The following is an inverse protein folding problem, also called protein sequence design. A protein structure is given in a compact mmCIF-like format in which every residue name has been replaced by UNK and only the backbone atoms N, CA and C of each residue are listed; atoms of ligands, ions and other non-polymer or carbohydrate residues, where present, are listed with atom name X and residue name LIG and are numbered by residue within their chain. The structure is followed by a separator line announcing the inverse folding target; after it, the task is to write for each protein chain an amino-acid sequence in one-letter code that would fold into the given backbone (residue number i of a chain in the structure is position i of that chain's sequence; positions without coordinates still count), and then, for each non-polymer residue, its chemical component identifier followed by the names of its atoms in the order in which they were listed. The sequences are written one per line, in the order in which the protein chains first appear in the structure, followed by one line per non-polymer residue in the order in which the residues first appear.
data_IF_039026810945
#
_entry.id   IF_039026810945
#
_cell.length_a   1.000
_cell.length_b   1.000
_cell.length_c   1.000
_cell.angle_alpha   90.00
_cell.angle_beta   90.00
_cell.angle_gamma   90.00
#
_symmetry.space_group_name_H-M   'P 1'
#
loop_
_entity.id
_entity.type
_entity.pdbx_description
1 polymer ?
#
# COMPACT_ATOMS: atom_id res chain seq x y z
N UNK A 1 3.71 -13.94 19.61
CA UNK A 1 3.72 -13.81 17.72
C UNK A 1 2.77 -13.40 16.77
N UNK A 2 2.72 -12.05 16.30
CA UNK A 2 1.82 -11.76 15.93
C UNK A 2 1.66 -11.50 14.14
N UNK A 3 0.54 -11.20 13.08
CA UNK A 3 0.69 -11.37 11.58
C UNK A 3 0.82 -9.70 11.60
N UNK A 4 1.54 -9.86 10.27
CA UNK A 4 1.48 -8.10 9.86
C UNK A 4 1.64 -8.58 8.15
N UNK A 5 -0.01 -7.72 8.00
CA UNK A 5 0.32 -7.45 6.64
C UNK A 5 0.89 -6.90 5.91
N UNK A 6 1.76 -6.68 4.86
CA UNK A 6 2.58 -5.52 4.53
C UNK A 6 1.91 -5.09 2.96
N UNK A 7 1.24 -3.97 3.04
CA UNK A 7 0.81 -3.34 1.42
C UNK A 7 1.91 -2.64 0.70
N UNK A 8 1.96 -2.81 -0.51
CA UNK A 8 3.26 -2.21 -0.77
C UNK A 8 2.65 -1.21 -2.10
N UNK A 9 2.50 -0.36 -2.52
CA UNK A 9 2.49 0.55 -3.33
C UNK A 9 4.02 0.83 -4.04
N UNK A 10 3.96 0.07 -5.28
CA UNK A 10 5.56 0.63 -6.11
C UNK A 10 5.20 1.34 -7.14
N UNK A 11 5.43 2.44 -6.56
CA UNK A 11 5.72 3.28 -7.31
C UNK A 11 3.76 4.36 -8.46
N UNK A 12 3.27 3.66 -7.88
CA UNK A 12 1.54 4.09 -8.23
C UNK A 12 1.23 3.14 -9.77
N UNK A 13 2.37 2.11 -9.63
CA UNK A 13 1.90 1.54 -10.69
C UNK A 13 1.40 0.07 -10.57
N UNK A 14 2.01 -0.49 -9.46
CA UNK A 14 1.89 -2.24 -8.65
C UNK A 14 1.35 -1.56 -7.60
N UNK A 15 0.52 -2.60 -6.87
CA UNK A 15 -0.03 -2.63 -5.75
C UNK A 15 0.14 -4.41 -5.24
N UNK A 16 0.88 -4.84 -4.46
CA UNK A 16 1.09 -6.05 -3.48
C UNK A 16 0.96 -6.33 -2.22
N UNK A 17 0.47 -7.43 -1.77
CA UNK A 17 0.01 -7.88 -0.49
C UNK A 17 0.72 -8.89 0.01
N UNK A 18 1.43 -8.99 1.23
CA UNK A 18 2.22 -10.03 1.35
C UNK A 18 1.85 -10.24 3.45
N UNK A 19 1.92 -10.97 3.62
CA UNK A 19 1.77 -11.86 5.26
C UNK A 19 2.62 -12.58 5.93
N UNK A 20 3.48 -11.68 7.13
CA UNK A 20 4.53 -12.64 7.61
C UNK A 20 3.99 -12.38 9.30
N UNK A 21 4.96 -12.88 9.87
CA UNK A 21 4.27 -13.28 11.25
C UNK A 21 5.79 -13.13 12.35
N UNK A 22 5.80 -11.62 13.11
CA UNK A 22 6.92 -11.21 13.88
C UNK A 22 6.30 -10.97 15.17
N UNK A 23 7.11 -10.33 16.16
CA UNK A 23 6.95 -9.36 17.11
C UNK A 23 6.36 -7.79 16.67
N UNK A 24 6.74 -7.66 16.05
CA UNK A 24 7.13 -6.10 15.72
C UNK A 24 7.26 -5.88 13.73
N UNK A 25 7.28 -5.18 13.51
CA UNK A 25 7.55 -4.46 11.92
C UNK A 25 8.94 -3.88 12.14
N UNK A 26 9.54 -5.15 11.51
CA UNK A 26 11.07 -4.69 11.59
C UNK A 26 11.91 -4.27 10.19
N UNK A 27 12.83 -3.48 10.31
CA UNK A 27 13.10 -3.34 8.49
C UNK A 27 13.66 -4.78 8.08
N UNK A 28 14.21 -6.13 8.79
CA UNK A 28 14.20 -7.31 8.39
C UNK A 28 12.96 -8.12 7.93
N UNK A 29 12.26 -7.83 8.25
CA UNK A 29 10.46 -8.33 8.04
C UNK A 29 10.53 -7.51 5.94
N UNK A 30 11.25 -6.05 6.29
CA UNK A 30 10.77 -5.80 5.02
C UNK A 30 11.86 -6.29 4.09
N UNK A 31 13.01 -6.81 4.83
CA UNK A 31 14.12 -7.38 3.63
C UNK A 31 13.94 -8.94 3.02
N UNK A 32 13.11 -9.64 4.04
CA UNK A 32 12.22 -10.79 3.64
C UNK A 32 11.13 -10.47 2.72
N UNK A 33 10.48 -9.47 2.65
CA UNK A 33 9.26 -9.01 1.83
C UNK A 33 10.09 -9.09 0.24
N UNK A 34 11.16 -7.78 0.31
CA UNK A 34 11.78 -7.64 -1.20
C UNK A 34 12.69 -8.82 -1.84
N UNK A 35 12.88 -9.80 -0.76
CA UNK A 35 13.61 -11.12 -1.15
C UNK A 35 12.09 -12.10 -1.91
N UNK A 36 11.28 -12.26 -1.47
CA UNK A 36 10.49 -13.49 -1.56
C UNK A 36 9.53 -13.15 -2.65
N UNK A 37 9.20 -11.48 -2.31
CA UNK A 37 8.45 -11.02 -3.40
C UNK A 37 9.08 -11.88 -4.96
N UNK A 38 7.65 -12.11 -5.75
CA UNK A 38 7.84 -11.72 -7.39
C UNK A 38 7.64 -10.55 -7.94
N UNK A 39 6.95 -9.46 -7.56
CA UNK A 39 6.62 -8.48 -8.09
C UNK A 39 8.31 -6.90 -7.57
N UNK A 40 8.75 -7.79 -7.25
CA UNK A 40 10.12 -6.90 -7.29
C UNK A 40 11.51 -7.47 -8.31
N UNK A 41 11.76 -6.97 -9.76
CA UNK A 41 12.67 -7.50 -10.40
C UNK A 41 14.07 -8.11 -9.44
N UNK A 42 14.71 -8.85 -9.80
CA UNK A 42 15.86 -9.25 -9.10
C UNK A 42 17.18 -7.95 -9.05
N UNK A 43 16.86 -7.68 -10.18
CA UNK A 43 17.96 -6.31 -10.21
C UNK A 43 17.41 -4.79 -9.25
N UNK A 44 16.06 -4.41 -9.20
CA UNK A 44 15.59 -3.88 -7.84
C UNK A 44 16.04 -4.39 -6.42
N UNK A 45 16.12 -5.74 -6.18
CA UNK A 45 15.85 -6.13 -4.81
C UNK A 45 17.41 -5.89 -4.42
N UNK A 46 18.24 -6.29 -5.02
CA UNK A 46 19.74 -6.09 -4.67
C UNK A 46 19.82 -4.69 -4.33
N UNK A 47 18.98 -3.53 -5.18
CA UNK A 47 19.42 -2.25 -5.00
C UNK A 47 18.22 -2.08 -3.54
N UNK A 48 17.34 -2.34 -3.43
CA UNK A 48 16.75 -1.92 -2.37
C UNK A 48 17.52 -2.53 -0.90
N UNK A 49 18.16 -3.62 -1.14
CA UNK A 49 18.80 -4.11 -0.11
C UNK A 49 19.92 -3.80 0.32
N UNK A 50 20.57 -2.78 -0.53
CA UNK A 50 21.37 -1.79 -0.41
C UNK A 50 21.62 -0.66 -0.11
N UNK A 51 20.71 0.29 -0.33
CA UNK A 51 19.82 0.96 -0.01
C UNK A 51 19.23 1.25 1.23
N UNK A 52 18.64 0.12 1.71
CA UNK A 52 17.97 -0.17 2.79
C UNK A 52 18.92 -0.34 4.28
N UNK A 53 20.81 -0.34 3.56
CA UNK A 53 21.19 -0.80 4.56
C UNK A 53 22.25 0.27 4.73
N UNK A 54 21.57 1.37 3.83
CA UNK A 54 23.04 2.23 4.01
C UNK A 54 22.01 3.88 3.86
N UNK A 55 20.93 3.49 3.43
CA UNK A 55 19.84 5.25 3.91
C UNK A 55 18.59 4.86 4.41
N UNK A 56 18.41 5.37 5.38
CA UNK A 56 17.22 6.23 6.15
C UNK A 56 16.17 4.74 7.46
N UNK A 57 16.65 4.99 7.80
CA UNK A 57 15.81 5.30 9.29
C UNK A 57 16.50 4.79 10.87
N UNK A 58 17.42 5.30 11.19
CA UNK A 58 17.73 4.91 13.15
C UNK A 58 16.24 4.66 13.48
N UNK A 59 15.28 5.40 12.92
CA UNK A 59 13.54 5.16 13.71
C UNK A 59 12.83 3.61 13.51
N UNK A 60 13.20 2.98 12.34
CA UNK A 60 12.28 1.83 11.77
C UNK A 60 11.14 2.58 11.28
N UNK A 61 10.07 1.81 10.89
CA UNK A 61 9.12 1.93 10.68
C UNK A 61 8.04 2.56 11.23
N UNK A 62 7.39 3.98 11.05
CA UNK A 62 6.94 4.64 12.00
C UNK A 62 5.31 4.43 12.40
N UNK A 63 4.69 4.52 13.39
CA UNK A 63 3.56 3.86 14.07
C UNK A 63 2.71 5.05 13.30
N UNK A 64 1.53 5.06 12.64
CA UNK A 64 0.60 6.30 12.31
C UNK A 64 -0.40 6.90 13.61
N UNK A 65 -0.08 7.83 14.02
CA UNK A 65 -1.23 8.56 14.97
C UNK A 65 -2.71 8.26 14.76
N UNK A 66 -2.87 8.41 13.60
CA UNK A 66 -4.57 8.64 13.08
C UNK A 66 -5.53 7.06 13.00
N UNK A 67 -4.40 6.08 13.39
CA UNK A 67 -5.29 4.97 12.99
C UNK A 67 -4.28 3.61 13.73
N UNK A 68 -4.70 2.89 14.56
CA UNK A 68 -4.72 1.79 15.44
C UNK A 68 -3.95 0.61 14.81
N UNK A 69 -2.18 0.71 14.99
CA UNK A 69 -1.80 -0.96 14.71
C UNK A 69 -1.27 -0.80 13.18
N UNK A 70 -1.14 0.57 12.55
CA UNK A 70 -0.84 0.98 11.14
C UNK A 70 0.84 1.38 11.56
N UNK A 71 2.10 0.81 10.94
CA UNK A 71 3.21 1.38 10.63
C UNK A 71 2.92 1.65 9.15
N UNK A 72 3.67 2.75 8.72
CA UNK A 72 4.34 3.27 7.38
C UNK A 72 5.54 3.59 7.19
N UNK A 73 6.00 3.02 5.99
CA UNK A 73 7.58 3.68 5.83
C UNK A 73 7.65 3.65 4.48
N UNK A 74 8.70 4.05 3.76
CA UNK A 74 9.26 4.40 1.99
C UNK A 74 10.30 4.15 1.54
N UNK A 75 10.75 3.37 1.34
CA UNK A 75 11.86 2.51 0.37
C UNK A 75 12.11 3.67 -1.01
N UNK A 76 13.17 4.91 -1.29
CA UNK A 76 13.13 5.48 -1.95
C UNK A 76 14.33 4.82 -2.94
N UNK A 77 14.62 4.43 -4.20
CA UNK A 77 16.03 4.08 -5.27
C UNK A 77 16.26 5.38 -5.94
N UNK A 78 17.09 6.00 -5.40
CA UNK A 78 17.62 6.92 -6.53
C UNK A 78 18.84 6.49 -7.36
N UNK A 79 20.05 6.09 -7.09
CA UNK A 79 20.76 5.07 -7.51
C UNK A 79 20.57 4.51 -8.72
N UNK A 80 19.58 5.00 -9.88
CA UNK A 80 19.18 4.34 -11.08
C UNK A 80 20.68 4.15 -12.23
N UNK A 81 21.22 5.32 -11.98
CA UNK A 81 22.69 5.27 -13.11
C UNK A 81 23.81 3.42 -12.61
N UNK A 82 23.70 2.93 -11.20
CA UNK A 82 24.20 1.67 -11.13
C UNK A 82 23.25 0.85 -12.17
N UNK A 83 21.76 1.06 -12.36
CA UNK A 83 20.90 0.01 -12.67
C UNK A 83 21.11 0.21 -14.47
N UNK A 84 21.07 1.28 -15.00
CA UNK A 84 21.61 1.74 -16.44
C UNK A 84 22.21 1.95 -16.40
N UNK A 85 23.13 1.20 -17.71
CA UNK A 85 24.39 1.90 -18.86
C UNK A 85 23.94 3.33 -18.63
N UNK A 86 24.97 4.06 -18.68
CA UNK A 86 24.94 5.74 -19.28
C UNK A 86 24.11 5.88 -20.46
N UNK A 87 24.10 4.99 -21.66
CA UNK A 87 23.49 5.42 -22.68
C UNK A 87 22.06 5.12 -22.95
N UNK A 88 21.80 3.75 -21.57
CA UNK A 88 20.16 3.93 -21.86
C UNK A 88 19.52 4.97 -21.10
N UNK A 89 20.24 5.21 -20.21
CA UNK A 89 19.41 6.61 -19.37
C UNK A 89 19.61 7.85 -19.62
N UNK A 90 20.80 7.89 -20.71
CA UNK A 90 20.65 9.21 -21.39
C UNK A 90 19.51 9.00 -22.61
N UNK A 91 19.20 7.91 -23.07
CA UNK A 91 17.82 7.72 -24.51
C UNK A 91 16.49 8.10 -23.99
N UNK A 92 16.30 7.72 -22.74
CA UNK A 92 15.06 7.87 -21.76
C UNK A 92 15.29 9.62 -21.24
N UNK A 93 15.80 10.50 -21.77
CA UNK A 93 16.51 11.93 -21.39
C UNK A 93 17.09 12.65 -22.13
N UNK A 94 16.85 11.87 -23.50
CA UNK A 94 17.41 13.53 -24.45
C UNK A 94 16.74 14.51 -24.70
N UNK A 95 18.52 15.35 -24.06
CA UNK A 95 18.07 16.63 -23.95
C UNK A 95 18.61 17.37 -22.76
N UNK A 96 18.83 16.36 -21.61
CA UNK A 96 19.58 17.26 -20.40
C UNK A 96 20.49 16.68 -19.94
N UNK A 97 21.53 17.64 -19.86
CA UNK A 97 23.10 17.48 -19.84
C UNK A 97 23.43 17.51 -18.38
N UNK A 98 22.35 17.16 -17.11
CA UNK A 98 22.79 17.36 -15.67
C UNK A 98 22.95 16.09 -15.04
N UNK A 99 23.52 15.97 -14.03
CA UNK A 99 23.79 14.03 -12.92
C UNK A 99 22.08 14.40 -12.32
N UNK A 100 21.76 15.78 -12.28
CA UNK A 100 20.09 15.76 -11.52
C UNK A 100 19.08 15.13 -12.40
N UNK A 101 18.91 14.96 -13.41
CA UNK A 101 17.82 14.39 -13.97
C UNK A 101 17.73 13.28 -14.69
N UNK A 102 18.26 12.10 -13.94
CA UNK A 102 18.11 10.84 -14.12
C UNK A 102 17.02 10.45 -13.23
N UNK A 103 15.52 11.11 -13.57
CA UNK A 103 14.45 11.16 -12.40
C UNK A 103 13.36 9.93 -12.73
N UNK A 104 13.84 8.62 -13.26
CA UNK A 104 13.54 7.72 -12.97
C UNK A 104 13.35 7.93 -10.84
N UNK A 105 12.60 7.50 -10.38
CA UNK A 105 12.78 7.40 -8.73
C UNK A 105 11.71 6.38 -8.41
N UNK A 106 12.58 4.94 -7.87
CA UNK A 106 11.35 4.11 -7.76
C UNK A 106 11.08 4.35 -5.72
N UNK A 107 9.66 4.98 -5.92
CA UNK A 107 9.28 5.21 -4.39
C UNK A 107 8.59 3.40 -4.28
N UNK A 108 8.44 2.85 -3.21
CA UNK A 108 8.12 1.78 -2.57
C UNK A 108 7.36 2.60 -1.32
N UNK A 109 6.18 2.61 -1.42
CA UNK A 109 4.97 3.45 0.13
C UNK A 109 4.84 1.85 0.50
N UNK A 110 4.72 1.58 1.66
CA UNK A 110 4.49 0.36 2.61
C UNK A 110 3.93 0.96 3.52
N UNK A 111 2.69 0.03 3.84
CA UNK A 111 2.07 -0.09 5.00
C UNK A 111 1.82 -1.32 5.64
N UNK A 112 2.81 -1.48 7.06
CA UNK A 112 2.41 -2.67 7.76
C UNK A 112 1.71 -2.44 8.72
N UNK A 113 0.61 -3.75 8.81
CA UNK A 113 -0.42 -3.64 9.71
C UNK A 113 -0.48 -4.81 10.07
N UNK A 114 -1.01 -5.00 11.36
CA UNK A 114 -0.94 -5.77 12.71
C UNK A 114 -2.13 -6.27 12.25
N UNK A 115 -2.75 -7.32 11.55
CA UNK A 115 -3.76 -8.38 11.34
C UNK A 115 -4.81 -9.34 12.07
N UNK A 116 -5.94 -9.26 12.17
CA UNK A 116 -6.17 -10.34 12.99
C UNK A 116 -6.80 -11.36 12.45
N UNK A 117 -6.18 -12.78 12.38
CA UNK A 117 -6.30 -13.92 11.71
C UNK A 117 -7.95 -14.34 11.82
N UNK A 118 -8.89 -14.10 12.79
CA UNK A 118 -9.85 -14.31 12.88
C UNK A 118 -10.79 -14.60 11.80
N UNK A 119 -11.64 -15.94 11.79
CA UNK A 119 -12.31 -15.75 10.36
C UNK A 119 -13.01 -14.11 9.78
N UNK A 120 -13.59 -14.16 8.80
CA UNK A 120 -13.78 -13.19 7.48
C UNK A 120 -14.45 -12.93 7.12
N UNK A 121 -15.93 -14.52 7.38
CA UNK A 121 -17.39 -14.27 6.84
C UNK A 121 -17.78 -13.44 7.36
N UNK A 122 -18.67 -12.73 6.15
CA UNK A 122 -19.45 -11.49 6.73
C UNK A 122 -21.09 -12.30 6.69
N UNK A 123 -21.31 -11.36 7.34
CA UNK A 123 -22.02 -10.77 8.35
C UNK A 123 -21.00 -10.78 9.53
N UNK A 124 -20.19 -10.43 10.42
CA UNK A 124 -19.86 -11.39 11.72
C UNK A 124 -20.98 -10.99 12.81
N UNK A 125 -20.41 -12.20 13.85
CA UNK A 125 -21.47 -12.50 14.72
C UNK A 125 -20.97 -11.14 15.48
N UNK A 126 -19.60 -10.13 15.57
CA UNK A 126 -19.25 -9.30 16.59
C UNK A 126 -18.94 -7.82 15.75
N UNK A 127 -18.72 -6.92 16.63
CA UNK A 127 -18.33 -5.67 15.25
C UNK A 127 -16.53 -6.32 15.30
N UNK A 128 -15.84 -6.16 14.25
CA UNK A 128 -14.47 -5.58 14.14
C UNK A 128 -13.68 -4.72 13.33
N UNK A 129 -12.51 -4.23 13.84
CA UNK A 129 -12.05 -2.90 13.46
C UNK A 129 -11.53 -3.42 12.22
N UNK A 130 -11.60 -2.81 11.19
CA UNK A 130 -11.37 -2.52 9.71
C UNK A 130 -10.29 -1.04 9.56
N UNK A 131 -9.26 -1.68 8.33
CA UNK A 131 -8.62 -0.57 8.37
C UNK A 131 -8.32 -0.31 7.08
N UNK A 132 -8.72 1.01 6.82
CA UNK A 132 -8.80 0.75 4.50
C UNK A 132 -7.60 1.58 4.58
N UNK A 133 -7.12 1.49 3.43
CA UNK A 133 -5.94 2.09 3.31
C UNK A 133 -6.15 2.46 1.16
N UNK A 134 -6.28 3.79 1.21
CA UNK A 134 -6.41 4.50 -0.04
C UNK A 134 -5.19 4.72 -1.00
N UNK A 135 -4.94 4.39 -2.10
CA UNK A 135 -4.21 5.03 -3.00
C UNK A 135 -4.81 5.32 -3.89
N UNK A 136 -4.40 7.02 -4.29
CA UNK A 136 -5.08 7.63 -5.31
C UNK A 136 -3.80 8.86 -5.53
N UNK A 137 -3.26 8.73 -6.69
CA UNK A 137 -1.81 9.51 -7.54
C UNK A 137 -0.69 9.79 -6.47
N UNK A 138 -0.28 10.81 -5.74
CA UNK A 138 0.72 10.48 -4.73
C UNK A 138 -0.60 10.66 -3.23
N UNK A 139 -1.28 10.36 -3.10
CA UNK A 139 -2.45 10.99 -1.73
C UNK A 139 -2.19 8.98 -1.23
N UNK A 140 -2.07 9.16 -0.41
CA UNK A 140 -1.85 7.76 0.65
C UNK A 140 -2.33 7.72 1.89
N UNK A 141 -4.01 7.58 2.01
CA UNK A 141 -4.16 7.78 3.82
C UNK A 141 -5.07 6.75 3.94
N UNK A 142 -4.66 6.86 5.32
CA UNK A 142 -5.38 5.26 6.40
C UNK A 142 -6.87 5.89 7.35
N UNK A 143 -7.78 5.07 6.97
CA UNK A 143 -9.02 5.27 7.89
C UNK A 143 -9.19 3.37 8.62
N UNK A 144 -9.82 3.67 10.00
CA UNK A 144 -10.50 2.96 11.11
C UNK A 144 -11.42 2.59 11.01
N UNK A 145 -12.12 1.76 11.17
CA UNK A 145 -13.76 1.87 11.51
C UNK A 145 -14.03 0.37 12.18
N UNK A 146 -14.41 0.42 13.39
CA UNK A 146 -15.22 -0.87 13.56
C UNK A 146 -16.88 -1.40 13.19
N UNK A 147 -17.11 -1.94 12.65
CA UNK A 147 -18.55 -2.23 11.75
C UNK A 147 -18.75 -4.16 11.85
N UNK A 148 -19.50 -4.30 11.17
CA UNK A 148 -20.20 -5.80 11.15
C UNK A 148 -20.36 -6.24 9.99
N UNK A 149 -20.32 -5.43 8.79
CA UNK A 149 -20.41 -5.83 7.52
C UNK A 149 -19.48 -5.26 6.80
N UNK A 150 -18.87 -5.33 5.53
CA UNK A 150 -18.07 -5.07 4.64
C UNK A 150 -18.96 -3.64 3.99
N UNK A 151 -20.12 -3.52 3.76
CA UNK A 151 -20.84 -2.43 3.07
C UNK A 151 -21.02 -1.24 3.90
N UNK A 152 -20.80 -1.78 5.43
CA UNK A 152 -21.09 -0.83 6.37
C UNK A 152 -19.88 0.10 6.14
N UNK A 153 -18.94 -0.72 6.52
CA UNK A 153 -17.53 0.42 6.50
C UNK A 153 -17.06 0.95 4.98
N UNK A 154 -17.27 0.21 4.17
CA UNK A 154 -17.30 1.02 2.84
C UNK A 154 -17.75 1.93 2.68
N UNK A 155 -18.87 2.46 3.00
CA UNK A 155 -19.78 3.85 3.06
C UNK A 155 -19.61 4.66 3.86
N UNK A 156 -18.39 4.12 5.42
CA UNK A 156 -18.07 5.08 6.49
C UNK A 156 -16.65 5.49 5.30
N UNK A 157 -15.88 4.49 4.91
CA UNK A 157 -14.83 5.32 4.32
C UNK A 157 -15.18 6.31 3.19
N UNK A 158 -15.93 5.72 2.23
CA UNK A 158 -16.47 6.61 1.48
C UNK A 158 -16.95 8.16 1.61
N UNK A 159 -17.56 8.06 2.42
CA UNK A 159 -18.14 9.61 3.21
C UNK A 159 -17.31 9.79 4.20
N UNK A 160 -15.96 9.55 4.32
CA UNK A 160 -14.61 10.19 5.14
C UNK A 160 -13.46 10.69 4.49
N UNK A 161 -14.00 10.18 3.02
CA UNK A 161 -11.96 10.60 2.59
C UNK A 161 -12.38 11.73 1.88
N UNK A 162 -11.18 12.49 2.28
CA UNK A 162 -11.17 14.35 2.46
C UNK A 162 -10.79 14.22 0.96
N UNK A 163 -9.71 13.68 -0.05
CA UNK A 163 -8.79 14.03 -1.02
C UNK A 163 -10.28 14.14 -2.11
N UNK A 164 -11.02 13.47 -2.25
CA UNK A 164 -12.34 13.67 -3.20
C UNK A 164 -13.19 14.89 -3.68
N UNK A 165 -13.44 16.10 -4.40
CA UNK A 165 -14.68 16.43 -4.17
C UNK A 165 -15.74 16.23 -4.11
N UNK A 166 -16.57 16.93 -3.99
CA UNK A 166 -18.30 16.73 -4.02
C UNK A 166 -19.01 15.38 -5.55
N UNK A 167 -18.41 15.90 -6.23
CA UNK A 167 -18.70 15.29 -8.19
C UNK A 167 -18.07 13.50 -7.82
N UNK A 168 -16.65 13.59 -7.34
CA UNK A 168 -16.47 12.30 -7.16
C UNK A 168 -16.53 11.58 -6.39
N UNK A 169 -16.81 12.28 -4.99
CA UNK A 169 -17.50 11.71 -3.83
C UNK A 169 -18.72 10.93 -4.95
N UNK A 170 -20.12 11.53 -5.19
CA UNK A 170 -20.79 11.04 -6.15
C UNK A 170 -21.01 10.10 -6.55
N UNK A 171 -19.34 10.27 -7.65
CA UNK A 171 -19.76 8.90 -8.52
C UNK A 171 -18.72 7.79 -7.81
N UNK A 172 -18.12 7.67 -6.69
CA UNK A 172 -17.55 6.82 -5.90
C UNK A 172 -18.58 5.89 -5.27
N UNK A 173 -19.52 6.75 -4.74
CA UNK A 173 -21.10 6.00 -3.15
C UNK A 173 -21.82 5.45 -4.78
N UNK A 174 -21.88 5.60 -6.07
CA UNK A 174 -22.52 4.92 -7.00
C UNK A 174 -21.75 4.05 -7.26
N UNK A 175 -20.28 3.43 -7.30
CA UNK A 175 -19.51 2.26 -7.35
C UNK A 175 -19.83 1.48 -6.76
N UNK A 176 -19.76 1.52 -5.11
CA UNK A 176 -20.31 1.08 -4.10
C UNK A 176 -21.45 0.54 -3.89
N UNK A 177 -22.44 1.07 -4.65
CA UNK A 177 -23.63 0.61 -4.97
C UNK A 177 -24.00 -0.32 -5.31
N UNK A 178 -23.13 -0.70 -6.02
CA UNK A 178 -23.23 -1.79 -7.78
C UNK A 178 -21.98 -2.83 -7.15
N UNK A 179 -22.48 -4.15 -6.60
CA UNK A 179 -21.87 -5.35 -6.32
C UNK A 179 -20.73 -5.92 -6.73
N UNK A 180 -20.95 -5.56 -8.01
CA UNK A 180 -20.09 -5.85 -8.97
C UNK A 180 -18.92 -5.07 -8.73
N UNK A 181 -18.68 -3.49 -7.85
CA UNK A 181 -17.66 -3.46 -7.73
C UNK A 181 -17.03 -3.76 -6.02
N UNK A 182 -17.70 -4.38 -5.76
CA UNK A 182 -17.37 -4.88 -4.21
C UNK A 182 -15.42 -4.71 -3.98
N UNK A 183 -15.34 -4.86 -3.15
CA UNK A 183 -13.73 -5.18 -2.82
C UNK A 183 -13.43 -6.45 -2.78
N UNK A 184 -12.54 -7.71 -3.15
CA UNK A 184 -12.54 -9.04 -3.74
C UNK A 184 -11.22 -9.26 -2.52
N UNK A 185 -11.63 -10.94 -2.23
CA UNK A 185 -10.44 -10.82 -1.38
C UNK A 185 -8.87 -11.08 -2.32
N UNK A 186 -7.76 -11.07 -1.41
CA UNK A 186 -6.62 -11.22 -2.14
C UNK A 186 -6.17 -12.29 -2.55
N UNK A 187 -5.85 -12.77 -3.10
CA UNK A 187 -5.08 -14.26 -3.30
C UNK A 187 -3.95 -14.27 -2.48
N UNK A 188 -4.04 -15.55 -1.91
CA UNK A 188 -3.03 -16.12 -0.86
C UNK A 188 -2.67 -15.07 0.31
N UNK A 189 -3.46 -14.05 0.54
CA UNK A 189 -3.80 -13.85 2.21
C UNK A 189 -4.89 -13.78 2.53
N UNK A 190 -5.23 -13.92 3.92
CA UNK A 190 -6.22 -14.12 4.92
C UNK A 190 -6.76 -12.60 5.35
N UNK A 191 -7.68 -12.12 5.24
CA UNK A 191 -8.35 -10.93 6.01
C UNK A 191 -7.89 -9.75 5.44
N UNK A 192 -7.58 -9.62 3.66
CA UNK A 192 -7.32 -8.58 3.23
C UNK A 192 -8.69 -8.45 1.83
N UNK A 193 -9.26 -7.69 1.49
CA UNK A 193 -9.61 -7.06 0.33
C UNK A 193 -9.40 -5.90 -0.58
N UNK A 194 -9.35 -6.00 -1.57
CA UNK A 194 -9.51 -4.89 -2.66
C UNK A 194 -9.69 -5.00 -3.44
N UNK A 195 -10.28 -3.18 -4.43
CA UNK A 195 -10.90 -3.20 -5.40
C UNK A 195 -9.85 -1.35 -5.55
N UNK A 196 -10.31 -1.19 -7.11
CA UNK A 196 -9.96 -0.10 -7.43
C UNK A 196 -11.48 0.67 -8.18
N UNK A 197 -11.45 1.76 -8.14
CA UNK A 197 -12.52 2.81 -8.75
C UNK A 197 -11.89 4.05 -9.44
N UNK A 198 -12.34 3.83 -10.62
CA UNK A 198 -11.76 4.92 -11.81
C UNK A 198 -12.80 6.04 -11.51
N UNK A 199 -12.32 7.12 -10.79
CA UNK A 199 -13.32 8.39 -10.72
C UNK A 199 -12.88 8.99 -11.19
N UNK A 200 -13.34 9.52 -12.77
CA UNK A 200 -13.04 10.20 -14.08
C UNK A 200 -11.69 10.00 -14.86
N UNK A 201 -10.32 10.24 -14.26
CA UNK A 201 -9.04 10.23 -14.81
C UNK A 201 -8.31 9.14 -14.04
N UNK A 202 -8.20 10.11 -12.50
CA UNK A 202 -7.32 8.98 -11.83
C UNK A 202 -8.13 7.67 -11.01
N UNK A 203 -7.44 6.77 -10.81
CA UNK A 203 -7.45 5.32 -10.46
C UNK A 203 -7.22 5.30 -8.68
N UNK A 204 -8.33 5.21 -8.45
CA UNK A 204 -8.30 5.25 -6.56
C UNK A 204 -8.34 3.15 -6.54
N UNK A 205 -6.74 3.35 -5.79
CA UNK A 205 -7.07 1.81 -5.26
C UNK A 205 -7.42 1.70 -3.77
N UNK A 206 -8.49 0.95 -3.38
CA UNK A 206 -8.58 1.05 -1.96
C UNK A 206 -8.28 -0.80 -1.31
N UNK A 207 -7.62 -1.05 -0.47
CA UNK A 207 -7.06 -2.41 0.34
C UNK A 207 -8.15 -2.20 1.86
N UNK A 208 -8.42 -3.16 2.27
CA UNK A 208 -9.43 -3.36 2.98
C UNK A 208 -8.62 -4.10 3.95
N UNK A 209 -8.07 -3.95 5.62
CA UNK A 209 -7.58 -5.29 6.29
C UNK A 209 -8.58 -5.30 7.59
N UNK A 210 -8.77 -6.38 7.96
CA UNK A 210 -9.43 -6.66 9.25
C UNK A 210 -8.01 -6.48 10.22
N UNK A 211 -8.33 -5.22 11.01
CA UNK A 211 -7.49 -5.59 11.92
C UNK A 211 -7.68 -5.77 13.65
N UNK A 212 -6.62 -5.97 14.45
CA UNK A 212 -6.88 -6.19 15.89
C UNK A 212 -7.43 -4.96 16.19
N UNK A 213 -8.40 -4.71 17.17
CA UNK A 213 -8.98 -3.67 18.00
C UNK A 213 -8.12 -2.89 18.89
#
# INVERSE_FOLDING_TARGET
MKTFTFLVNANDKHCFVHQYQSEMPTNDLFRELVHDTSHISSKMKSLLIRESLECYHDNGPVKLDCVKNVWRDFFLIDDLISLYNANIAKKYHEGCGDRKYYKLMYLYDVNMIETDMSDTVFPLSEKATFTFITYIRNYNASYQFEVTTLEEGLMLWATNIDILNRQQRKVLLKYIQKSKNNPIAVEGVKNVWSTSYRIFRPLLTLHIVKTVS
#
